data_IF_178765794669
#
_entry.id   IF_178765794669
#
_cell.length_a   1.000
_cell.length_b   1.000
_cell.length_c   1.000
_cell.angle_alpha   90.00
_cell.angle_beta   90.00
_cell.angle_gamma   90.00
#
_symmetry.space_group_name_H-M   'P 1'
#
loop_
_entity.id
_entity.type
_entity.pdbx_description
1 polymer ?
#
# COMPACT_ATOMS: atom_id res chain seq x y z
N UNK A 1 30.04 -9.44 -67.16
CA UNK A 1 29.12 -10.37 -66.32
C UNK A 1 29.60 -11.91 -66.32
N UNK A 2 29.52 -12.32 -68.06
CA UNK A 2 29.52 -14.10 -68.33
C UNK A 2 30.65 -14.92 -67.99
N UNK A 3 32.09 -14.10 -67.62
CA UNK A 3 33.14 -14.25 -67.62
C UNK A 3 32.89 -15.19 -65.67
N UNK A 4 32.20 -13.96 -64.85
CA UNK A 4 32.51 -14.35 -63.79
C UNK A 4 31.68 -15.37 -63.03
N UNK A 5 30.82 -16.09 -64.25
CA UNK A 5 30.10 -16.89 -63.92
C UNK A 5 30.36 -18.12 -64.33
N UNK A 6 31.30 -18.02 -65.74
CA UNK A 6 31.63 -19.49 -66.26
C UNK A 6 32.31 -20.85 -65.74
N UNK A 7 33.35 -20.22 -64.42
CA UNK A 7 33.82 -21.18 -63.49
C UNK A 7 33.35 -21.70 -62.77
N UNK A 8 31.49 -20.98 -61.98
CA UNK A 8 31.03 -21.25 -60.80
C UNK A 8 29.56 -21.82 -60.94
N UNK A 9 29.50 -22.30 -62.07
CA UNK A 9 27.75 -22.55 -62.63
C UNK A 9 27.46 -23.69 -61.46
N UNK A 10 28.14 -24.38 -61.23
CA UNK A 10 27.28 -25.41 -59.99
C UNK A 10 27.39 -24.80 -58.87
N UNK A 11 28.50 -23.95 -58.54
CA UNK A 11 28.45 -23.82 -57.32
C UNK A 11 26.95 -22.27 -57.21
N UNK A 12 26.81 -21.61 -58.29
CA UNK A 12 25.43 -20.71 -58.35
C UNK A 12 24.07 -21.66 -58.51
N UNK A 13 24.23 -23.04 -59.00
CA UNK A 13 23.26 -23.70 -59.29
C UNK A 13 22.71 -24.79 -57.77
N UNK A 14 23.80 -24.89 -57.00
CA UNK A 14 23.83 -24.99 -55.52
C UNK A 14 23.66 -23.90 -54.70
N UNK A 15 23.72 -22.98 -54.92
CA UNK A 15 23.18 -21.66 -54.08
C UNK A 15 21.70 -21.22 -54.25
N UNK A 16 21.30 -21.51 -55.69
CA UNK A 16 20.05 -21.31 -56.01
C UNK A 16 19.29 -22.15 -55.63
N UNK A 17 19.60 -23.44 -54.87
CA UNK A 17 18.73 -24.73 -54.60
C UNK A 17 18.72 -24.41 -53.18
N UNK A 18 19.47 -24.12 -52.60
CA UNK A 18 19.99 -24.33 -51.22
C UNK A 18 18.66 -22.52 -50.45
N UNK A 19 18.63 -21.82 -51.00
CA UNK A 19 17.41 -19.79 -51.34
C UNK A 19 16.46 -20.95 -51.75
N UNK A 20 15.79 -21.85 -51.77
CA UNK A 20 14.69 -22.04 -52.30
C UNK A 20 13.69 -22.84 -51.25
N UNK A 21 12.86 -22.34 -50.93
CA UNK A 21 11.89 -22.34 -49.92
C UNK A 21 10.84 -23.55 -50.31
N UNK A 22 11.42 -24.88 -49.75
CA UNK A 22 10.70 -26.00 -49.24
C UNK A 22 9.04 -26.22 -48.89
N UNK A 23 8.43 -26.08 -49.70
CA UNK A 23 7.09 -25.91 -49.29
C UNK A 23 5.96 -27.34 -49.27
N UNK A 24 6.57 -28.17 -49.17
CA UNK A 24 6.25 -29.85 -49.50
C UNK A 24 6.63 -30.75 -48.68
N UNK A 25 7.42 -29.95 -47.02
CA UNK A 25 7.39 -30.72 -46.10
C UNK A 25 6.64 -30.99 -45.15
N UNK A 26 6.29 -32.44 -44.97
CA UNK A 26 5.63 -32.48 -44.20
C UNK A 26 5.95 -32.55 -43.00
N UNK A 27 4.91 -32.34 -42.13
CA UNK A 27 5.36 -31.57 -40.52
C UNK A 27 4.45 -32.56 -39.40
N UNK A 28 3.62 -33.33 -40.14
CA UNK A 28 2.77 -34.44 -39.69
C UNK A 28 1.78 -33.42 -38.68
N UNK A 29 1.68 -31.96 -38.89
CA UNK A 29 0.75 -31.48 -38.38
C UNK A 29 0.12 -30.50 -39.28
N UNK A 30 -1.27 -30.02 -39.31
CA UNK A 30 -1.96 -29.18 -39.89
C UNK A 30 -1.80 -27.77 -39.51
N UNK A 31 -1.87 -26.65 -40.54
CA UNK A 31 -1.88 -25.39 -40.45
C UNK A 31 -2.88 -25.07 -38.86
N UNK A 32 -3.65 -25.35 -38.70
CA UNK A 32 -5.01 -25.32 -37.62
C UNK A 32 -4.62 -26.14 -36.41
N UNK A 33 -3.64 -26.87 -36.35
CA UNK A 33 -3.02 -27.26 -35.23
C UNK A 33 -2.06 -26.51 -34.29
N UNK A 34 -2.02 -25.42 -35.19
CA UNK A 34 -1.13 -24.23 -34.20
C UNK A 34 -1.26 -23.52 -34.00
N UNK A 35 -3.00 -23.41 -34.26
CA UNK A 35 -3.60 -21.97 -33.46
C UNK A 35 -3.54 -22.30 -31.88
N UNK A 36 -2.57 -21.14 -31.20
CA UNK A 36 -2.48 -21.04 -29.89
C UNK A 36 -3.31 -20.19 -29.11
N UNK A 37 -4.46 -20.76 -28.37
CA UNK A 37 -5.16 -20.00 -27.79
C UNK A 37 -4.58 -19.96 -25.90
N UNK A 38 -3.90 -19.05 -26.06
CA UNK A 38 -3.69 -18.95 -24.73
C UNK A 38 -4.40 -18.50 -23.41
N UNK A 39 -5.04 -19.13 -22.39
CA UNK A 39 -5.75 -18.93 -20.99
C UNK A 39 -5.50 -18.92 -19.79
N UNK A 40 -5.12 -18.05 -19.13
CA UNK A 40 -4.17 -18.15 -18.01
C UNK A 40 -5.18 -18.86 -17.03
N UNK A 41 -4.55 -19.81 -16.49
CA UNK A 41 -5.49 -21.02 -15.71
C UNK A 41 -4.90 -20.09 -14.23
N UNK A 42 -6.18 -21.08 -13.24
CA UNK A 42 -5.76 -20.67 -12.12
C UNK A 42 -4.30 -21.11 -11.22
N UNK A 43 -4.21 -22.07 -11.08
CA UNK A 43 -3.28 -22.92 -11.01
C UNK A 43 -2.18 -21.99 -11.15
N UNK A 44 -1.63 -21.28 -12.65
CA UNK A 44 -0.89 -20.59 -13.21
C UNK A 44 -0.87 -19.31 -11.74
N UNK A 45 -1.89 -18.96 -12.21
CA UNK A 45 -1.86 -17.47 -11.56
C UNK A 45 -1.71 -17.59 -10.07
N UNK A 46 -1.70 -19.14 -9.08
CA UNK A 46 -2.22 -19.60 -7.72
C UNK A 46 -0.15 -19.30 -7.63
N UNK A 47 0.62 -20.90 -8.51
CA UNK A 47 2.18 -20.73 -8.64
C UNK A 47 2.93 -19.09 -8.97
N UNK A 48 2.43 -18.20 -9.29
CA UNK A 48 3.09 -17.00 -9.88
C UNK A 48 2.89 -15.97 -8.52
N UNK A 49 1.49 -16.27 -7.77
CA UNK A 49 1.15 -15.79 -6.26
C UNK A 49 2.44 -15.96 -5.41
N UNK A 50 2.68 -17.44 -5.59
CA UNK A 50 3.28 -18.41 -4.42
C UNK A 50 5.49 -17.62 -5.16
N UNK A 51 5.24 -16.99 -6.09
CA UNK A 51 6.53 -16.88 -6.40
C UNK A 51 6.47 -14.93 -6.25
N UNK A 52 5.44 -14.39 -5.85
CA UNK A 52 5.71 -12.97 -5.66
C UNK A 52 5.67 -12.19 -7.31
N UNK A 53 5.29 -12.53 -8.17
CA UNK A 53 5.40 -12.28 -9.81
C UNK A 53 4.24 -11.06 -10.02
N UNK A 54 4.07 -10.19 -9.06
CA UNK A 54 2.60 -9.39 -9.01
C UNK A 54 2.08 -8.80 -10.68
N UNK A 55 3.51 -8.33 -10.84
CA UNK A 55 3.62 -7.59 -12.74
C UNK A 55 2.70 -8.64 -13.60
N UNK A 56 3.54 -9.89 -13.67
CA UNK A 56 2.96 -10.88 -14.18
C UNK A 56 1.34 -11.21 -13.99
N UNK A 57 1.04 -11.35 -13.00
CA UNK A 57 -0.73 -11.64 -12.47
C UNK A 57 -1.25 -10.62 -13.38
N UNK A 58 -1.08 -9.60 -13.06
CA UNK A 58 -2.01 -8.10 -13.38
C UNK A 58 -1.78 -8.35 -14.85
N UNK A 59 -0.92 -9.05 -15.56
CA UNK A 59 -1.10 -8.82 -17.31
C UNK A 59 -1.92 -9.90 -17.49
N UNK A 60 -1.45 -10.81 -16.64
CA UNK A 60 -2.42 -12.18 -17.09
C UNK A 60 -4.06 -12.20 -17.27
N UNK A 61 -4.28 -11.49 -15.92
CA UNK A 61 -5.91 -11.02 -15.14
C UNK A 61 -6.10 -10.14 -16.09
N UNK A 62 -5.96 -8.96 -16.78
CA UNK A 62 -5.88 -8.34 -18.00
C UNK A 62 -5.93 -9.23 -18.92
N UNK A 63 -5.43 -10.37 -19.38
CA UNK A 63 -5.59 -11.32 -20.46
C UNK A 63 -7.40 -11.57 -20.57
N UNK A 64 -7.12 -12.29 -19.30
CA UNK A 64 -8.39 -13.16 -18.83
C UNK A 64 -9.92 -12.16 -19.11
N UNK A 65 -9.70 -10.90 -18.69
CA UNK A 65 -10.69 -9.77 -18.90
C UNK A 65 -11.08 -9.58 -20.38
N UNK A 66 -9.80 -9.33 -21.34
CA UNK A 66 -9.85 -9.39 -22.32
C UNK A 66 -10.59 -10.32 -23.22
N UNK A 67 -10.10 -11.73 -22.86
CA UNK A 67 -10.61 -12.81 -23.97
C UNK A 67 -11.96 -12.96 -23.26
N UNK A 68 -12.46 -12.52 -22.31
CA UNK A 68 -14.00 -12.69 -21.58
C UNK A 68 -14.89 -11.98 -22.17
N UNK A 69 -14.25 -10.51 -22.70
CA UNK A 69 -14.78 -9.61 -22.99
C UNK A 69 -15.56 -9.98 -24.72
N UNK A 70 -14.52 -10.77 -25.37
CA UNK A 70 -14.40 -10.83 -26.79
C UNK A 70 -15.31 -12.58 -26.72
N UNK A 71 -15.21 -13.05 -25.79
CA UNK A 71 -16.39 -14.40 -25.92
C UNK A 71 -17.84 -14.30 -25.34
N UNK A 72 -17.81 -13.01 -24.71
CA UNK A 72 -19.18 -12.66 -24.17
C UNK A 72 -19.89 -11.68 -25.60
N UNK A 73 -19.57 -11.61 -25.96
CA UNK A 73 -20.00 -10.91 -27.71
C UNK A 73 -20.74 -12.13 -28.20
N UNK A 74 -20.85 -13.52 -28.28
CA UNK A 74 -21.04 -14.68 -28.68
C UNK A 74 -21.55 -16.19 -27.64
N UNK A 75 -22.59 -15.80 -26.21
CA UNK A 75 -23.09 -16.46 -25.88
C UNK A 75 -23.07 -16.65 -24.00
N UNK A 76 -23.96 -16.45 -23.45
CA UNK A 76 -24.14 -15.98 -21.77
C UNK A 76 -24.28 -17.52 -21.10
N UNK A 77 -23.90 -16.54 -19.85
CA UNK A 77 -23.49 -18.04 -18.41
C UNK A 77 -22.15 -18.17 -18.76
N UNK A 78 -21.42 -17.50 -18.28
CA UNK A 78 -20.30 -18.26 -16.92
C UNK A 78 -20.69 -17.54 -15.52
N UNK A 79 -21.06 -18.26 -14.56
CA UNK A 79 -21.05 -17.66 -13.44
C UNK A 79 -19.39 -17.57 -12.66
N UNK A 80 -19.55 -15.86 -12.55
CA UNK A 80 -18.30 -15.59 -11.26
C UNK A 80 -18.22 -16.91 -10.45
N UNK A 81 -16.81 -17.03 -10.65
CA UNK A 81 -16.09 -17.73 -9.37
C UNK A 81 -15.46 -16.14 -8.72
N UNK A 82 -16.13 -15.79 -7.97
CA UNK A 82 -15.24 -14.51 -7.32
C UNK A 82 -13.87 -15.57 -6.33
N UNK A 83 -12.88 -15.08 -6.35
CA UNK A 83 -11.55 -15.10 -5.49
C UNK A 83 -13.04 -14.14 -4.11
N UNK A 84 -12.96 -14.89 -2.84
CA UNK A 84 -13.82 -13.90 -2.34
C UNK A 84 -12.99 -13.17 -2.07
N UNK A 85 -12.99 -11.88 -1.91
CA UNK A 85 -12.13 -10.62 -1.73
C UNK A 85 -12.79 -10.31 -0.36
N UNK A 86 -12.19 -11.00 0.73
CA UNK A 86 -12.27 -10.61 2.01
C UNK A 86 -12.93 -9.17 2.43
N UNK A 87 -14.20 -8.67 2.27
CA UNK A 87 -14.22 -6.95 2.32
C UNK A 87 -14.38 -7.39 3.65
N UNK A 88 -13.41 -5.99 4.32
CA UNK A 88 -13.88 -5.79 5.26
C UNK A 88 -15.00 -4.99 6.41
N UNK A 89 -15.68 -5.94 6.89
CA UNK A 89 -16.82 -5.53 7.12
C UNK A 89 -16.75 -4.29 8.74
N UNK A 90 -17.16 -3.06 8.67
CA UNK A 90 -16.77 -2.07 9.30
C UNK A 90 -18.02 -1.34 9.77
N UNK A 91 -18.09 -1.60 10.86
CA UNK A 91 -19.26 -0.21 11.68
C UNK A 91 -18.82 1.02 11.46
N UNK A 92 -18.64 2.20 11.22
CA UNK A 92 -18.43 3.31 11.25
C UNK A 92 -19.32 4.05 11.93
N UNK A 93 -18.31 5.24 12.80
CA UNK A 93 -19.04 6.13 14.09
C UNK A 93 -18.25 7.47 13.76
N UNK A 94 -18.86 8.75 13.42
CA UNK A 94 -18.47 10.04 13.20
C UNK A 94 -18.63 10.24 14.69
N UNK A 95 -17.04 10.46 15.32
CA UNK A 95 -17.38 11.16 16.76
C UNK A 95 -17.89 12.84 16.85
N UNK A 96 -18.87 12.75 17.50
CA UNK A 96 -19.75 14.44 17.81
C UNK A 96 -21.04 14.02 17.82
N UNK A 97 -21.30 13.56 15.93
CA UNK A 97 -22.80 12.91 15.10
C UNK A 97 -23.22 11.24 16.18
N UNK A 98 -22.18 10.74 15.90
CA UNK A 98 -23.15 8.96 16.04
C UNK A 98 -22.55 8.40 17.53
N UNK A 99 -21.50 9.18 17.95
CA UNK A 99 -21.06 8.64 18.89
C UNK A 99 -20.39 10.18 19.49
N UNK A 100 -21.14 10.07 21.18
CA UNK A 100 -20.08 11.38 21.83
C UNK A 100 -19.12 10.89 21.95
N UNK A 101 -18.33 12.62 22.16
CA UNK A 101 -16.44 12.59 22.58
C UNK A 101 -16.44 12.22 23.51
N UNK A 102 -16.97 12.52 24.76
CA UNK A 102 -16.98 11.51 26.41
C UNK A 102 -17.35 10.34 26.42
N UNK A 103 -18.15 9.89 25.36
CA UNK A 103 -17.85 7.84 25.54
C UNK A 103 -16.95 7.47 24.70
N UNK A 104 -16.39 8.34 23.56
CA UNK A 104 -15.51 7.78 23.14
C UNK A 104 -14.15 7.67 23.74
N UNK A 105 -13.92 8.59 25.02
CA UNK A 105 -12.50 8.70 25.94
C UNK A 105 -13.12 8.29 27.14
N UNK A 106 -14.16 7.52 27.43
CA UNK A 106 -14.14 6.44 28.41
C UNK A 106 -13.53 4.77 27.37
N UNK A 107 -14.10 4.15 26.28
CA UNK A 107 -13.88 3.33 25.43
C UNK A 107 -12.22 3.48 25.48
N UNK A 108 -11.74 4.85 25.53
CA UNK A 108 -10.23 4.65 25.35
C UNK A 108 -9.31 4.18 26.86
N UNK A 109 -9.71 5.02 27.95
CA UNK A 109 -9.28 4.67 29.31
C UNK A 109 -9.91 3.66 29.86
N UNK A 110 -10.76 2.07 28.62
CA UNK A 110 -10.99 0.79 29.61
C UNK A 110 -10.24 0.42 28.22
N UNK A 111 -9.33 0.46 27.04
CA UNK A 111 -8.74 -0.37 26.32
C UNK A 111 -6.95 -0.07 26.62
N UNK A 112 -6.93 -1.19 26.86
CA UNK A 112 -5.30 -1.47 26.82
C UNK A 112 -4.21 -1.30 25.41
N UNK A 113 -5.33 -1.48 24.20
CA UNK A 113 -4.35 -1.11 23.07
C UNK A 113 -5.34 -0.55 21.98
N UNK A 114 -5.37 -0.03 20.92
CA UNK A 114 -5.67 0.49 19.93
C UNK A 114 -5.19 0.66 19.01
N UNK A 115 -5.71 0.78 17.50
CA UNK A 115 -5.54 1.13 16.03
C UNK A 115 -5.78 2.44 15.76
N UNK A 116 -4.91 3.13 15.31
CA UNK A 116 -4.77 4.83 14.86
C UNK A 116 -4.25 4.75 13.25
N UNK A 117 -5.40 5.26 12.69
CA UNK A 117 -4.76 5.63 11.45
C UNK A 117 -4.86 7.46 11.19
N UNK A 118 -3.86 8.26 11.13
CA UNK A 118 -4.13 9.54 11.15
C UNK A 118 -3.51 10.08 9.96
N UNK A 119 -4.46 11.57 9.48
CA UNK A 119 -4.38 12.17 8.48
C UNK A 119 -3.76 13.58 8.67
N UNK A 120 -2.86 14.14 7.49
CA UNK A 120 -2.48 15.17 7.67
C UNK A 120 -2.36 16.32 6.85
N UNK A 121 -2.76 17.61 6.96
CA UNK A 121 -2.63 19.05 5.96
C UNK A 121 -1.11 18.71 5.53
N UNK A 122 -1.29 19.20 4.65
CA UNK A 122 0.18 20.25 4.08
C UNK A 122 1.20 19.45 3.44
N UNK A 123 2.06 19.65 2.87
CA UNK A 123 3.52 19.27 2.25
C UNK A 123 4.59 19.24 3.25
N UNK A 124 4.64 20.76 3.75
CA UNK A 124 5.75 20.51 4.82
C UNK A 124 5.83 20.22 5.85
N UNK A 125 7.07 19.56 6.15
CA UNK A 125 6.44 18.69 7.82
C UNK A 125 6.73 19.74 9.05
N UNK A 126 7.04 21.06 8.89
CA UNK A 126 6.56 21.80 9.60
C UNK A 126 5.52 22.37 10.28
N UNK A 127 4.71 22.66 8.78
CA UNK A 127 3.32 23.26 9.02
C UNK A 127 2.25 22.33 8.51
N UNK A 128 2.53 21.01 8.70
CA UNK A 128 1.88 19.88 9.13
C UNK A 128 0.54 19.66 10.16
N UNK A 129 -1.07 20.10 9.35
CA UNK A 129 -1.41 19.58 11.22
C UNK A 129 -2.66 18.61 11.05
N UNK A 130 -2.53 17.71 12.35
CA UNK A 130 -3.38 16.74 12.23
C UNK A 130 -4.78 16.80 11.79
N UNK A 131 -5.40 16.75 10.99
CA UNK A 131 -6.79 16.83 10.44
C UNK A 131 -7.54 15.91 10.29
N UNK A 132 -7.33 14.81 10.81
CA UNK A 132 -8.25 13.35 11.50
C UNK A 132 -6.99 12.16 11.94
N UNK A 133 -7.74 11.43 12.82
CA UNK A 133 -7.36 10.45 13.20
C UNK A 133 -8.83 9.40 13.26
N UNK A 134 -8.40 8.05 13.04
CA UNK A 134 -9.87 6.60 12.92
C UNK A 134 -8.90 5.73 13.72
N UNK A 135 -9.55 5.57 15.07
CA UNK A 135 -9.60 3.84 15.76
C UNK A 135 -10.48 2.86 15.93
N UNK A 136 -9.79 2.00 16.10
CA UNK A 136 -10.03 0.83 16.29
C UNK A 136 -9.87 0.41 17.14
N UNK A 137 -10.61 -0.51 18.18
CA UNK A 137 -10.09 -1.34 19.01
C UNK A 137 -10.84 -3.02 18.88
N UNK A 138 -11.11 -3.60 18.16
CA UNK A 138 -11.49 -5.27 17.42
C UNK A 138 -11.52 -5.29 15.86
N UNK A 139 -10.83 -4.35 15.36
CA UNK A 139 -11.01 -4.37 13.92
C UNK A 139 -12.56 -4.37 12.96
N UNK A 140 -13.46 -4.12 13.64
CA UNK A 140 -14.72 -3.55 13.23
C UNK A 140 -15.55 -2.48 13.39
N UNK A 141 -15.46 -2.39 14.64
CA UNK A 141 -16.09 -0.54 15.22
C UNK A 141 -15.01 0.17 14.98
N UNK A 142 -14.95 1.45 14.50
CA UNK A 142 -14.40 2.07 13.95
C UNK A 142 -14.86 3.53 14.39
N UNK A 143 -14.02 4.71 15.27
CA UNK A 143 -14.38 5.95 15.24
C UNK A 143 -13.75 6.69 14.71
N UNK A 144 -14.38 7.79 14.00
CA UNK A 144 -13.27 8.57 13.05
C UNK A 144 -13.81 9.91 13.77
N UNK A 145 -12.80 11.17 13.97
CA UNK A 145 -12.34 12.37 14.55
C UNK A 145 -11.70 12.88 13.37
N UNK A 146 -12.54 14.24 13.13
CA UNK A 146 -12.18 15.65 11.98
C UNK A 146 -12.04 16.29 13.21
N UNK A 147 -10.62 17.34 12.78
CA UNK A 147 -10.36 18.29 13.31
C UNK A 147 -9.75 18.97 12.22
N UNK A 148 -9.92 21.03 13.24
CA UNK A 148 -9.83 22.15 11.92
C UNK A 148 -11.21 22.53 12.05
N UNK A 149 -11.36 23.52 11.08
CA UNK A 149 -12.70 24.46 10.85
C UNK A 149 -13.96 23.67 10.17
N UNK A 150 -14.00 22.65 9.72
CA UNK A 150 -14.89 22.07 8.89
C UNK A 150 -15.85 21.78 9.72
N UNK A 151 -17.14 21.87 9.16
CA UNK A 151 -18.71 21.65 9.87
C UNK A 151 -18.20 20.10 10.33
N UNK A 152 -19.00 19.86 11.61
CA UNK A 152 -18.78 18.81 12.55
C UNK A 152 -16.89 18.45 13.12
N UNK A 153 -16.57 18.89 12.63
CA UNK A 153 -15.10 19.20 13.55
C UNK A 153 -14.99 19.34 14.62
N UNK A 154 -14.43 18.85 15.65
CA UNK A 154 -14.10 18.71 17.43
C UNK A 154 -13.57 20.32 17.42
N UNK A 155 -13.66 20.72 18.25
CA UNK A 155 -12.60 21.71 18.90
C UNK A 155 -11.41 21.72 19.45
N UNK A 156 -10.70 22.47 19.12
CA UNK A 156 -9.10 22.49 19.57
C UNK A 156 -9.08 21.37 21.12
N UNK A 157 -9.95 22.25 21.90
CA UNK A 157 -9.92 21.63 23.43
C UNK A 157 -10.10 19.82 23.55
N UNK A 158 -10.77 19.69 22.84
CA UNK A 158 -11.33 18.19 22.55
C UNK A 158 -10.29 17.50 21.45
N UNK A 159 -9.44 17.61 21.26
CA UNK A 159 -8.48 17.48 20.18
C UNK A 159 -7.29 16.99 21.15
N UNK A 160 -6.84 18.66 21.83
CA UNK A 160 -5.88 18.66 22.99
C UNK A 160 -5.93 16.99 23.78
N UNK A 161 -7.64 17.04 24.15
CA UNK A 161 -7.70 15.90 25.50
C UNK A 161 -8.02 14.64 24.81
N UNK A 162 -8.32 14.60 23.25
CA UNK A 162 -8.15 13.27 22.71
C UNK A 162 -6.21 12.83 22.44
N UNK A 163 -5.75 13.81 22.43
CA UNK A 163 -3.99 13.51 21.88
C UNK A 163 -3.47 13.32 23.59
N UNK A 164 -4.32 13.72 24.41
CA UNK A 164 -3.77 13.38 25.85
C UNK A 164 -3.75 12.33 26.29
N UNK A 165 -4.91 11.68 26.02
CA UNK A 165 -5.98 10.65 26.39
C UNK A 165 -5.18 9.32 25.48
N UNK A 166 -4.86 9.39 24.26
CA UNK A 166 -3.77 8.43 23.65
C UNK A 166 -2.09 8.87 23.66
N UNK A 167 -2.27 9.83 22.89
CA UNK A 167 -0.37 9.48 23.10
C UNK A 167 -0.25 9.79 24.24
N UNK A 168 -1.06 10.70 24.92
CA UNK A 168 0.24 11.14 26.60
C UNK A 168 -0.11 10.37 27.28
N UNK A 169 -0.60 8.77 26.95
CA UNK A 169 -1.37 7.73 28.00
C UNK A 169 0.08 6.45 27.96
N UNK A 170 0.80 6.35 28.86
CA UNK A 170 1.84 5.75 28.90
C UNK A 170 1.19 3.82 28.79
N UNK A 171 0.16 3.81 29.61
CA UNK A 171 -0.55 2.50 29.85
C UNK A 171 -1.47 1.97 28.46
N UNK A 172 -1.20 2.92 27.14
CA UNK A 172 -1.98 2.14 26.26
C UNK A 172 -0.96 2.03 25.07
N UNK A 173 -1.27 0.85 24.39
CA UNK A 173 -0.40 0.91 23.10
C UNK A 173 -1.39 1.20 21.46
N UNK A 174 -0.79 1.89 20.84
CA UNK A 174 -1.01 2.17 19.49
C UNK A 174 -0.77 1.80 18.22
N UNK A 175 -1.29 0.82 17.98
CA UNK A 175 -0.79 0.42 16.34
C UNK A 175 -0.96 1.42 15.32
N UNK A 176 -0.09 1.44 14.76
CA UNK A 176 -0.20 2.41 13.53
C UNK A 176 0.72 2.13 12.48
N UNK A 177 0.60 2.40 11.29
CA UNK A 177 1.35 2.12 9.96
C UNK A 177 2.30 3.12 9.32
N UNK A 178 2.25 4.18 10.23
CA UNK A 178 3.28 4.94 10.25
C UNK A 178 4.12 5.78 11.42
N UNK A 179 4.34 5.57 12.78
CA UNK A 179 4.51 5.69 13.77
C UNK A 179 5.35 7.07 14.34
N UNK A 180 6.58 6.82 13.02
CA UNK A 180 7.70 7.91 12.98
C UNK A 180 7.02 9.26 12.53
N UNK A 181 5.73 9.43 11.90
CA UNK A 181 5.31 10.65 11.59
C UNK A 181 4.39 11.24 12.42
N UNK A 182 3.91 10.35 13.22
CA UNK A 182 2.92 10.62 14.15
C UNK A 182 3.82 11.45 15.76
N UNK A 183 5.37 10.57 16.24
CA UNK A 183 6.28 10.87 17.43
C UNK A 183 6.54 12.30 16.44
N UNK A 184 7.10 12.66 15.17
CA UNK A 184 7.13 13.83 14.29
C UNK A 184 6.84 15.18 14.76
N UNK A 185 5.42 14.67 14.64
CA UNK A 185 4.07 15.53 14.43
C UNK A 185 4.09 16.05 15.95
N UNK A 186 4.08 15.10 17.29
CA UNK A 186 4.13 15.14 18.32
C UNK A 186 5.16 16.60 19.05
N UNK A 187 6.30 16.21 18.36
CA UNK A 187 7.78 16.27 18.57
C UNK A 187 7.64 18.22 18.28
N UNK A 188 7.09 18.47 16.97
CA UNK A 188 6.98 19.68 16.31
C UNK A 188 5.95 20.74 16.86
N UNK A 189 4.79 20.15 17.77
CA UNK A 189 4.04 21.05 18.29
C UNK A 189 4.22 20.38 19.48
N UNK A 190 5.04 19.68 20.31
CA UNK A 190 5.19 20.22 21.39
C UNK A 190 4.58 19.45 22.57
N UNK A 191 3.75 18.20 21.63
CA UNK A 191 2.44 17.25 22.18
C UNK A 191 3.24 16.38 23.09
N UNK A 192 2.89 16.08 24.13
CA UNK A 192 3.32 14.87 24.62
C UNK A 192 3.02 13.21 24.25
N UNK A 193 4.38 12.35 23.99
CA UNK A 193 3.89 10.92 23.41
C UNK A 193 4.66 10.17 24.37
N UNK A 194 3.69 9.45 25.08
CA UNK A 194 4.40 8.49 26.53
C UNK A 194 3.48 7.22 26.22
N UNK A 195 2.84 7.18 25.16
CA UNK A 195 1.90 5.47 24.94
C UNK A 195 2.98 4.65 23.77
N UNK A 196 2.83 3.23 24.18
CA UNK A 196 3.80 2.62 23.54
C UNK A 196 3.08 2.14 22.44
N UNK A 197 3.97 1.97 21.69
CA UNK A 197 3.92 1.95 20.11
C UNK A 197 4.23 0.43 19.54
N UNK A 198 3.28 0.44 18.04
CA UNK A 198 3.18 -1.07 17.40
C UNK A 198 3.40 -0.59 15.87
N UNK A 199 4.70 -0.37 15.24
CA UNK A 199 4.38 0.00 14.08
C UNK A 199 4.37 -0.94 13.03
N UNK A 200 2.98 -1.56 12.23
CA UNK A 200 3.19 -2.46 11.44
C UNK A 200 3.79 -2.58 10.10
N UNK A 201 4.07 -1.60 9.58
CA UNK A 201 5.13 -1.44 8.73
C UNK A 201 6.34 -1.89 8.85
N UNK A 202 6.93 -1.37 10.45
CA UNK A 202 8.02 -1.77 10.52
C UNK A 202 8.15 -3.52 10.82
N UNK A 203 7.23 -3.78 11.40
CA UNK A 203 7.24 -5.30 11.88
C UNK A 203 6.95 -5.94 10.71
N UNK A 204 6.46 -5.68 9.75
CA UNK A 204 6.11 -5.93 8.29
C UNK A 204 7.70 -6.13 7.52
N UNK A 205 8.64 -5.20 7.40
CA UNK A 205 9.85 -5.22 7.01
C UNK A 205 10.74 -6.00 7.83
N UNK A 206 10.90 -6.79 8.92
CA UNK A 206 11.42 -7.55 10.21
C UNK A 206 10.76 -9.09 9.03
N UNK A 207 9.52 -9.34 9.58
CA UNK A 207 9.12 -10.53 8.58
C UNK A 207 9.17 -10.39 7.29
N UNK A 208 9.10 -9.76 6.18
CA UNK A 208 9.04 -10.06 5.19
C UNK A 208 9.94 -9.03 4.59
N UNK A 209 11.30 -9.15 4.57
CA UNK A 209 12.31 -8.44 4.11
C UNK A 209 12.72 -8.37 2.64
N UNK A 210 11.82 -9.20 1.71
CA UNK A 210 11.77 -9.06 0.29
C UNK A 210 10.62 -8.39 -0.27
N UNK A 211 9.41 -7.98 0.84
CA UNK A 211 7.99 -7.30 0.19
C UNK A 211 8.08 -5.78 -0.10
N UNK A 212 7.12 -5.50 -0.20
CA UNK A 212 6.82 -4.20 -0.53
C UNK A 212 5.96 -3.37 1.00
N UNK A 213 6.62 -2.70 1.61
CA UNK A 213 6.00 -2.42 3.19
C UNK A 213 5.09 -1.05 2.97
N UNK A 214 4.21 -0.98 2.04
CA UNK A 214 3.28 -0.01 2.10
C UNK A 214 1.54 -0.45 2.71
N UNK A 215 1.04 -0.09 3.15
CA UNK A 215 0.21 -0.46 4.07
C UNK A 215 -0.93 -1.16 2.91
N UNK A 216 -0.98 -0.90 1.45
CA UNK A 216 -1.86 -1.49 0.47
C UNK A 216 -1.21 -2.56 0.59
N UNK A 217 -0.26 -2.39 0.25
CA UNK A 217 0.69 -3.76 -0.08
C UNK A 217 0.62 -5.32 0.92
N UNK A 218 0.51 -4.42 2.44
CA UNK A 218 0.67 -5.07 3.33
C UNK A 218 -0.44 -5.94 3.59
N UNK A 219 -1.59 -5.28 3.32
CA UNK A 219 -3.38 -5.60 3.28
C UNK A 219 -3.53 -6.39 2.54
N UNK A 220 -3.10 -6.55 0.79
CA UNK A 220 -3.65 -7.11 -0.01
C UNK A 220 -2.45 -8.42 0.02
N UNK A 221 -1.39 -8.33 0.74
CA UNK A 221 -0.29 -9.69 0.80
C UNK A 221 -1.38 -10.65 2.07
N UNK A 222 -1.43 -9.75 2.95
CA UNK A 222 -1.66 -10.52 4.32
C UNK A 222 -2.89 -10.67 4.39
N UNK A 223 -4.04 -10.25 4.07
CA UNK A 223 -5.66 -10.66 3.95
C UNK A 223 -6.62 -10.66 2.49
N UNK A 224 -5.48 -10.38 1.80
CA UNK A 224 -6.19 -10.65 0.73
C UNK A 224 -7.07 -9.47 0.01
N UNK A 225 -7.25 -8.74 0.74
CA UNK A 225 -8.12 -7.18 0.43
C UNK A 225 -7.25 -6.08 -0.03
N UNK A 226 -7.71 -5.42 -0.95
CA UNK A 226 -7.68 -3.83 -1.87
C UNK A 226 -8.07 -3.13 -1.31
N UNK A 227 -7.46 -2.35 -0.32
CA UNK A 227 -7.73 -1.47 0.12
C UNK A 227 -8.21 0.01 -1.02
N UNK A 228 -9.30 0.76 -0.54
CA UNK A 228 -9.42 2.02 -1.45
C UNK A 228 -9.01 2.81 -1.96
N UNK A 229 -8.50 3.52 -2.94
CA UNK A 229 -7.31 3.94 -3.36
C UNK A 229 -8.16 5.53 -3.85
N UNK A 230 -7.28 6.47 -3.08
CA UNK A 230 -7.92 8.03 -4.15
C UNK A 230 -7.10 8.20 -4.86
N UNK A 231 -7.57 8.53 -6.28
CA UNK A 231 -6.55 9.29 -7.47
C UNK A 231 -5.94 10.41 -6.81
N UNK A 232 -5.22 11.35 -7.36
CA UNK A 232 -4.69 11.95 -7.06
C UNK A 232 -5.09 13.35 -7.02
N UNK A 233 -6.25 13.56 -7.89
CA UNK A 233 -7.25 14.40 -7.90
C UNK A 233 -8.55 14.74 -6.45
N UNK A 234 -8.81 13.45 -6.29
CA UNK A 234 -9.54 12.99 -5.09
C UNK A 234 -8.45 13.42 -3.93
N UNK A 235 -7.42 13.01 -3.63
CA UNK A 235 -6.29 13.29 -2.45
C UNK A 235 -5.99 14.47 -2.40
N UNK A 236 -6.11 15.61 -3.49
CA UNK A 236 -6.06 17.06 -3.80
C UNK A 236 -7.35 17.53 -2.93
N UNK A 237 -8.76 17.12 -3.00
CA UNK A 237 -10.13 17.61 -2.23
C UNK A 237 -10.43 16.87 -1.23
N UNK A 238 -9.79 15.85 -0.40
CA UNK A 238 -9.73 14.97 -0.09
C UNK A 238 -10.17 15.45 2.00
N UNK A 239 -8.87 16.27 1.56
CA UNK A 239 -8.82 17.20 2.83
C UNK A 239 -9.49 18.31 3.45
N UNK A 240 -10.57 18.62 2.27
CA UNK A 240 -11.95 19.62 2.19
C UNK A 240 -12.50 18.45 2.99
N UNK A 241 -12.84 17.48 3.19
CA UNK A 241 -14.22 16.66 3.29
C UNK A 241 -13.87 15.53 4.28
N UNK A 242 -13.52 15.59 5.12
CA UNK A 242 -13.28 14.58 6.11
C UNK A 242 -13.87 14.17 6.97
N UNK A 243 -15.30 14.38 6.49
CA UNK A 243 -16.22 14.07 7.44
C UNK A 243 -17.41 13.13 6.91
N UNK A 244 -16.99 13.09 5.53
CA UNK A 244 -17.96 12.09 4.07
C UNK A 244 -18.18 11.04 4.43
N UNK A 245 -18.97 10.24 4.16
CA UNK A 245 -18.83 9.03 4.34
C UNK A 245 -17.73 8.05 3.36
N UNK A 246 -17.11 8.70 2.34
CA UNK A 246 -16.50 8.11 1.46
C UNK A 246 -14.88 8.21 2.07
N UNK A 247 -14.39 9.22 3.09
CA UNK A 247 -13.12 9.93 3.78
C UNK A 247 -13.29 8.81 4.75
N UNK A 248 -14.39 8.66 5.74
CA UNK A 248 -14.70 7.74 6.90
C UNK A 248 -14.55 6.54 6.44
N UNK A 249 -14.82 5.76 5.30
CA UNK A 249 -14.52 4.65 4.83
C UNK A 249 -13.43 4.50 4.36
N UNK A 250 -12.58 4.89 3.43
CA UNK A 250 -11.28 5.35 3.49
C UNK A 250 -10.22 4.93 4.60
N UNK A 251 -10.54 5.79 5.96
CA UNK A 251 -9.80 5.83 6.84
C UNK A 251 -10.47 4.82 7.59
N UNK A 252 -11.35 4.34 7.66
CA UNK A 252 -12.05 3.29 8.47
C UNK A 252 -10.76 1.49 8.14
N UNK A 253 -11.47 1.99 6.83
CA UNK A 253 -10.76 0.32 6.38
C UNK A 253 -9.03 0.29 7.09
N UNK A 254 -8.51 1.37 6.74
CA UNK A 254 -6.79 1.22 7.20
C UNK A 254 -6.85 1.45 8.69
N UNK A 255 -7.55 2.17 9.86
CA UNK A 255 -7.74 1.38 11.41
C UNK A 255 -7.93 0.16 11.48
N UNK A 256 -8.92 -0.45 10.53
CA UNK A 256 -9.19 -1.53 11.14
C UNK A 256 -8.22 -2.75 10.43
N UNK A 257 -7.93 -2.67 9.59
CA UNK A 257 -6.59 -3.58 8.59
C UNK A 257 -5.21 -3.64 9.88
N UNK A 258 -5.22 -1.82 10.56
CA UNK A 258 -3.79 -2.21 11.25
C UNK A 258 -4.43 -3.05 12.34
N UNK A 259 -5.31 -2.85 13.09
CA UNK A 259 -5.77 -3.64 14.55
C UNK A 259 -5.65 -4.85 14.19
N UNK A 260 -5.87 -5.65 13.04
CA UNK A 260 -6.04 -7.03 12.33
C UNK A 260 -4.35 -7.50 12.32
N UNK A 261 -3.94 -6.95 11.64
CA UNK A 261 -2.70 -6.98 11.36
C UNK A 261 -1.50 -7.08 12.59
N UNK A 262 -2.05 -5.73 13.45
CA UNK A 262 -0.79 -5.87 14.55
C UNK A 262 -1.30 -7.34 15.36
N UNK A 263 -2.30 -7.58 15.54
CA UNK A 263 -2.63 -8.94 16.54
C UNK A 263 -1.93 -10.17 15.82
N UNK A 264 -2.27 -9.90 14.38
CA UNK A 264 -1.74 -11.41 13.60
C UNK A 264 0.85 -11.27 13.60
N UNK A 265 0.93 -10.08 13.30
CA UNK A 265 2.02 -9.50 13.40
C UNK A 265 2.79 -9.93 14.75
N UNK A 266 2.22 -9.64 16.19
CA UNK A 266 2.65 -9.52 17.29
C UNK A 266 2.89 -11.23 17.57
N UNK A 267 2.25 -12.03 16.99
CA UNK A 267 2.04 -13.54 17.24
C UNK A 267 3.23 -13.81 16.23
N UNK A 268 3.17 -13.53 15.12
CA UNK A 268 4.18 -14.04 14.14
C UNK A 268 6.07 -13.67 14.56
N UNK A 269 6.10 -12.52 15.60
CA UNK A 269 6.88 -12.02 15.46
C UNK A 269 7.54 -12.58 16.94
N UNK A 270 6.42 -13.22 17.75
CA UNK A 270 7.23 -14.37 19.23
C UNK A 270 7.32 -15.78 18.56
N UNK A 271 6.42 -16.09 17.20
CA UNK A 271 7.02 -17.46 17.04
C UNK A 271 8.31 -17.61 15.89
N UNK A 272 9.08 -16.75 15.51
CA UNK A 272 10.09 -16.44 14.50
C UNK A 272 10.76 -15.85 15.81
N UNK A 273 10.73 -15.86 17.28
CA UNK A 273 11.59 -14.87 17.80
C UNK A 273 12.32 -13.52 17.50
N UNK A 274 11.42 -12.62 16.77
CA UNK A 274 12.03 -11.54 16.28
C UNK A 274 11.50 -10.31 17.32
N UNK A 275 11.04 -10.62 17.84
CA UNK A 275 10.55 -9.70 19.08
C UNK A 275 11.10 -8.87 19.58
N UNK A 276 12.77 -9.01 19.89
CA UNK A 276 13.75 -8.49 20.55
C UNK A 276 14.29 -7.75 19.41
N UNK A 277 14.12 -8.09 18.33
CA UNK A 277 14.73 -6.96 17.23
C UNK A 277 13.47 -5.58 17.09
N UNK A 278 12.41 -6.02 16.85
CA UNK A 278 11.68 -5.03 17.02
C UNK A 278 11.57 -3.86 18.14
N UNK A 279 11.12 -4.87 19.62
CA UNK A 279 11.01 -4.01 20.60
C UNK A 279 12.44 -3.03 21.36
N UNK A 280 13.68 -4.53 21.27
CA UNK A 280 14.82 -3.79 21.28
C UNK A 280 15.60 -2.73 20.64
N UNK A 281 15.46 -2.80 19.51
CA UNK A 281 15.71 -2.29 18.55
C UNK A 281 14.93 -1.34 17.66
N UNK A 282 14.41 -1.65 16.37
CA UNK A 282 13.55 -0.64 15.78
C UNK A 282 12.28 0.32 16.33
N UNK A 283 11.81 -0.02 17.31
CA UNK A 283 10.82 0.39 18.16
C UNK A 283 11.53 1.72 18.88
N UNK A 284 13.20 0.97 19.23
CA UNK A 284 13.58 2.16 20.18
C UNK A 284 14.01 3.47 19.16
N UNK A 285 14.31 2.83 17.89
CA UNK A 285 14.94 4.49 16.79
C UNK A 285 13.80 5.25 16.24
N UNK A 286 12.17 4.49 16.25
CA UNK A 286 11.09 5.58 15.86
C UNK A 286 11.27 7.07 16.25
N UNK A 287 11.44 7.22 18.01
CA UNK A 287 11.90 8.57 18.42
C UNK A 287 12.65 9.21 18.25
N UNK A 288 14.03 8.16 18.02
CA UNK A 288 15.16 8.63 17.65
C UNK A 288 15.45 9.42 16.20
N UNK A 289 14.76 8.88 15.17
CA UNK A 289 14.99 9.45 13.91
C UNK A 289 13.67 10.60 13.97
N UNK A 290 12.90 10.54 14.28
CA UNK A 290 11.40 11.47 14.48
C UNK A 290 12.53 12.63 14.91
N UNK A 291 13.34 12.65 15.84
CA UNK A 291 13.88 14.32 16.61
C UNK A 291 15.31 14.42 15.77
N UNK A 292 15.98 13.01 14.74
CA UNK A 292 16.69 13.85 13.71
C UNK A 292 16.09 14.28 12.55
N UNK A 293 14.87 14.12 12.61
CA UNK A 293 14.17 14.79 11.00
C UNK A 293 13.65 16.34 11.51
N UNK A 294 13.30 16.28 12.49
CA UNK A 294 12.83 17.76 13.68
C UNK A 294 14.03 18.58 13.60
N UNK A 295 15.24 17.99 13.75
CA UNK A 295 16.45 19.45 14.04
C UNK A 295 16.92 19.44 12.10
N UNK A 296 16.98 18.36 11.23
CA UNK A 296 17.32 18.24 10.29
C UNK A 296 18.61 18.14 10.02
N UNK A 297 19.26 18.93 8.80
CA UNK A 297 20.37 19.12 8.40
C UNK A 297 20.98 21.22 8.14
N UNK A 298 22.04 21.07 7.84
CA UNK A 298 22.20 22.58 7.56
C UNK A 298 22.77 21.77 6.20
N UNK A 299 22.60 22.33 5.09
CA UNK A 299 22.69 22.84 3.51
C UNK A 299 23.60 23.77 3.23
N UNK A 300 24.44 23.92 2.45
CA UNK A 300 25.12 25.38 2.23
C UNK A 300 24.45 25.71 0.60
N UNK A 301 23.64 26.39 0.47
CA UNK A 301 22.84 27.28 -0.70
C UNK A 301 23.97 27.87 -1.38
N UNK A 302 24.99 28.15 -1.29
CA UNK A 302 25.93 28.72 -2.36
C UNK A 302 26.79 28.05 -2.86
N UNK A 303 27.13 26.89 -2.39
CA UNK A 303 27.75 25.73 -3.09
C UNK A 303 26.52 24.60 -3.99
N UNK A 304 25.47 24.55 -3.52
CA UNK A 304 24.10 24.26 -4.26
C UNK A 304 24.36 25.29 -5.49
N UNK A 305 24.32 26.51 -5.64
CA UNK A 305 24.31 27.24 -6.82
C UNK A 305 25.39 27.12 -7.56
N UNK A 306 26.73 27.17 -6.95
CA UNK A 306 28.02 26.57 -8.13
C UNK A 306 27.96 25.19 -8.63
N UNK A 307 27.65 24.72 -7.67
CA UNK A 307 27.54 23.28 -8.42
C UNK A 307 26.61 23.22 -9.12
N UNK A 308 25.47 23.46 -9.29
CA UNK A 308 24.32 23.55 -10.57
C UNK A 308 24.68 24.30 -11.45
N UNK A 309 25.59 25.55 -11.42
CA UNK A 309 26.01 26.01 -12.53
C UNK A 309 26.99 25.48 -13.44
N UNK A 310 27.93 24.57 -12.37
CA UNK A 310 28.92 23.72 -13.06
C UNK A 310 28.13 22.46 -13.85
N UNK A 311 27.26 22.08 -13.22
CA UNK A 311 26.52 20.75 -14.26
C UNK A 311 25.50 21.35 -15.50
N UNK A 312 25.16 22.44 -15.32
CA UNK A 312 24.57 23.37 -16.24
C UNK A 312 25.24 24.16 -17.56
N UNK A 313 26.50 23.48 -17.39
CA UNK A 313 27.63 24.10 -18.29
C UNK A 313 28.23 22.73 -19.28
N UNK A 314 27.31 21.51 -18.76
CA UNK A 314 28.15 20.36 -19.43
C UNK A 314 27.17 19.62 -20.08
#
# INVERSE_FOLDING_TARGET
LTNAFGNHVEDALMSKKLVEIVTDIDLGHKFEDTAYTFYPSDELINWLKGLGFKSAITKLEGLRKGVHEAEMADEGQFTNLSSESVSLKIDKFLVGKDVSFSDLLKKIEGSSALSMYTEYSGMDIYDRELISATLSFDGKEIFHLVFGEQDGSLPEKEKNEFLSATWGNEDIEICSDHSKRDFRHALIKEIPFAAQNFDITQVHYILHTESRHSLENIVDEQMGHQLSVLSKKEMETFFEVMNTDEAISYAGERAAAIYLLAERFKSDLKEKKLDKIYYEMDDLLIPILASMEKIGINLNPGYLKELEFTLSKK
#
